data_IF_460513601235
#
_entry.id   IF_460513601235
#
_cell.length_a   1.000
_cell.length_b   1.000
_cell.length_c   1.000
_cell.angle_alpha   90.00
_cell.angle_beta   90.00
_cell.angle_gamma   90.00
#
_symmetry.space_group_name_H-M   'P 1'
#
loop_
_entity.id
_entity.type
_entity.pdbx_description
1 polymer ?
#
# COMPACT_ATOMS: atom_id res chain seq x y z
N UNK A 1 13.49 -22.21 -12.74
CA UNK A 1 12.06 -21.89 -12.17
C UNK A 1 11.41 -20.62 -13.28
N UNK A 2 12.31 -19.81 -13.92
CA UNK A 2 11.81 -18.90 -14.36
C UNK A 2 11.63 -19.22 -15.25
N UNK A 3 11.16 -20.28 -16.26
CA UNK A 3 10.17 -20.65 -17.57
C UNK A 3 8.95 -20.60 -16.92
N UNK A 4 8.80 -21.07 -15.64
CA UNK A 4 7.68 -21.68 -15.09
C UNK A 4 6.59 -19.99 -14.67
N UNK A 5 7.62 -19.08 -14.55
CA UNK A 5 6.69 -17.98 -14.43
C UNK A 5 6.46 -17.28 -15.41
N UNK A 6 6.78 -17.68 -16.61
CA UNK A 6 6.68 -16.72 -17.75
C UNK A 6 5.67 -17.77 -18.16
N UNK A 7 5.30 -18.77 -18.06
CA UNK A 7 4.33 -19.73 -18.95
C UNK A 7 3.42 -19.29 -17.79
N UNK A 8 3.26 -19.25 -16.76
CA UNK A 8 2.10 -18.92 -15.98
C UNK A 8 1.95 -17.55 -16.13
N UNK A 9 2.13 -16.36 -16.09
CA UNK A 9 2.11 -15.21 -16.41
C UNK A 9 0.95 -14.71 -17.50
N UNK A 10 2.03 -15.42 -18.31
CA UNK A 10 1.32 -15.42 -19.90
C UNK A 10 -0.28 -15.78 -19.95
N UNK A 11 -0.15 -17.18 -19.80
CA UNK A 11 -1.65 -18.19 -19.14
C UNK A 11 -2.90 -17.18 -18.71
N UNK A 12 -1.79 -16.54 -17.71
CA UNK A 12 -3.13 -15.87 -15.97
C UNK A 12 -3.22 -14.88 -16.95
N UNK A 13 -2.05 -14.21 -18.00
CA UNK A 13 -2.70 -12.59 -18.68
C UNK A 13 -3.70 -13.15 -20.34
N UNK A 14 -3.10 -14.27 -20.68
CA UNK A 14 -4.31 -14.32 -21.62
C UNK A 14 -5.67 -14.47 -21.34
N UNK A 15 -5.69 -15.29 -20.02
CA UNK A 15 -6.82 -15.63 -19.03
C UNK A 15 -8.20 -14.44 -19.21
N UNK A 16 -7.29 -13.39 -18.39
CA UNK A 16 -7.90 -12.13 -18.19
C UNK A 16 -8.56 -11.63 -19.17
N UNK A 17 -7.55 -11.33 -20.48
CA UNK A 17 -7.65 -10.03 -20.96
C UNK A 17 -7.30 -10.78 -22.73
N UNK A 18 -7.80 -11.62 -22.79
CA UNK A 18 -7.52 -12.53 -24.29
C UNK A 18 -9.07 -13.31 -24.31
N UNK A 19 -9.88 -12.95 -25.08
CA UNK A 19 -10.95 -14.06 -25.17
C UNK A 19 -10.63 -15.53 -25.59
N UNK A 20 -9.54 -16.07 -25.78
CA UNK A 20 -8.97 -17.14 -26.36
C UNK A 20 -9.28 -18.56 -25.26
N UNK A 21 -10.03 -19.88 -25.85
CA UNK A 21 -10.32 -20.45 -24.77
C UNK A 21 -9.44 -21.53 -23.94
N UNK A 22 -8.03 -20.59 -23.58
CA UNK A 22 -7.10 -20.98 -22.71
C UNK A 22 -7.43 -21.53 -21.74
N UNK A 23 -7.27 -22.88 -21.17
CA UNK A 23 -7.62 -23.60 -19.75
C UNK A 23 -6.72 -22.66 -18.62
N UNK A 24 -7.72 -22.22 -18.01
CA UNK A 24 -7.38 -21.46 -16.90
C UNK A 24 -6.21 -22.48 -15.88
N UNK A 25 -5.05 -22.24 -15.13
CA UNK A 25 -3.94 -23.11 -14.59
C UNK A 25 -5.05 -23.43 -13.40
N UNK A 26 -4.42 -24.71 -12.72
CA UNK A 26 -4.88 -24.85 -11.63
C UNK A 26 -4.36 -24.03 -10.45
N UNK A 27 -5.31 -23.50 -9.57
CA UNK A 27 -4.97 -22.82 -8.25
C UNK A 27 -3.78 -23.40 -7.09
N UNK A 28 -3.88 -24.74 -7.29
CA UNK A 28 -2.65 -25.11 -6.56
C UNK A 28 -1.57 -25.29 -7.07
N UNK A 29 -1.40 -25.38 -8.40
CA UNK A 29 -0.05 -25.03 -9.24
C UNK A 29 0.63 -23.66 -8.99
N UNK A 30 -0.43 -22.83 -9.12
CA UNK A 30 0.12 -21.15 -8.51
C UNK A 30 0.49 -21.56 -7.29
N UNK A 31 0.07 -22.02 -6.26
CA UNK A 31 0.49 -21.93 -4.42
C UNK A 31 1.92 -22.89 -5.01
N UNK A 32 1.70 -23.73 -5.14
CA UNK A 32 3.21 -24.52 -5.46
C UNK A 32 4.41 -23.54 -5.71
N UNK A 33 3.70 -22.81 -7.15
CA UNK A 33 4.89 -21.74 -7.68
C UNK A 33 5.51 -20.66 -6.78
N UNK A 34 4.39 -20.21 -6.04
CA UNK A 34 4.97 -18.84 -4.51
C UNK A 34 5.32 -19.49 -3.55
N UNK A 35 4.96 -20.81 -3.46
CA UNK A 35 5.84 -21.43 -2.27
C UNK A 35 7.49 -21.87 -2.57
N UNK A 36 7.90 -22.55 -3.46
CA UNK A 36 8.77 -22.76 -4.25
C UNK A 36 9.75 -22.02 -5.52
N UNK A 37 9.45 -21.01 -5.45
CA UNK A 37 10.47 -20.11 -6.83
C UNK A 37 11.17 -19.91 -6.17
N UNK A 38 12.58 -20.16 -7.07
CA UNK A 38 14.16 -19.11 -6.67
C UNK A 38 14.25 -18.02 -6.52
N UNK A 39 14.17 -17.03 -5.50
CA UNK A 39 14.56 -15.42 -5.33
C UNK A 39 15.64 -15.15 -6.74
N UNK A 40 16.35 -15.87 -6.73
CA UNK A 40 17.54 -15.30 -7.31
C UNK A 40 17.30 -14.90 -8.79
N UNK A 41 16.64 -16.29 -9.68
CA UNK A 41 15.54 -16.82 -10.82
C UNK A 41 14.67 -15.33 -10.85
N UNK A 42 14.14 -15.34 -10.07
CA UNK A 42 12.65 -14.27 -10.04
C UNK A 42 13.37 -12.47 -10.23
N UNK A 43 13.92 -12.73 -9.08
CA UNK A 43 14.96 -11.32 -9.67
C UNK A 43 15.51 -11.11 -11.01
N UNK A 44 16.37 -11.89 -11.93
CA UNK A 44 16.35 -11.62 -13.26
C UNK A 44 15.42 -11.13 -14.11
N UNK A 45 13.60 -11.41 -13.45
CA UNK A 45 12.81 -10.88 -14.24
C UNK A 45 11.19 -10.39 -13.61
N UNK A 46 11.19 -9.31 -13.43
CA UNK A 46 10.74 -8.72 -11.50
C UNK A 46 9.39 -7.78 -12.82
N UNK A 47 9.53 -7.63 -13.60
CA UNK A 47 8.28 -7.60 -14.32
C UNK A 47 7.26 -8.09 -14.53
N UNK A 48 7.69 -9.72 -14.56
CA UNK A 48 7.03 -10.98 -14.70
C UNK A 48 6.44 -10.98 -13.17
N UNK A 49 7.10 -11.08 -12.63
CA UNK A 49 6.94 -11.11 -11.20
C UNK A 49 5.54 -10.08 -10.95
N UNK A 50 5.47 -8.87 -10.82
CA UNK A 50 4.48 -7.41 -10.84
C UNK A 50 3.30 -8.17 -11.45
N UNK A 51 3.38 -8.82 -12.92
CA UNK A 51 2.60 -8.86 -13.59
C UNK A 51 2.08 -9.88 -12.93
N UNK A 52 2.57 -10.88 -12.47
CA UNK A 52 2.11 -12.45 -11.89
C UNK A 52 1.15 -12.15 -10.47
N UNK A 53 1.93 -11.14 -9.60
CA UNK A 53 0.91 -10.77 -8.75
C UNK A 53 -0.03 -10.05 -8.59
N UNK A 54 -0.09 -8.88 -9.80
CA UNK A 54 -1.21 -8.18 -10.78
C UNK A 54 -2.62 -9.36 -11.07
N UNK A 55 -2.26 -10.05 -11.02
CA UNK A 55 -2.97 -11.07 -12.00
C UNK A 55 -3.29 -12.80 -10.78
N UNK A 56 -2.85 -12.63 -9.85
CA UNK A 56 -3.16 -13.11 -8.84
C UNK A 56 -4.28 -12.57 -7.86
N UNK A 57 -4.56 -11.02 -8.09
CA UNK A 57 -5.36 -10.71 -7.68
C UNK A 57 -6.56 -10.84 -8.32
N UNK A 58 -6.92 -10.60 -9.71
CA UNK A 58 -7.85 -11.00 -10.58
C UNK A 58 -8.23 -12.14 -10.57
N UNK A 59 -7.48 -13.55 -10.24
CA UNK A 59 -7.55 -14.67 -10.08
C UNK A 59 -8.75 -15.24 -8.76
N UNK A 60 -7.57 -14.81 -7.67
CA UNK A 60 -8.57 -14.44 -6.27
C UNK A 60 -9.81 -14.16 -6.58
N UNK A 61 -10.10 -13.10 -7.05
CA UNK A 61 -11.64 -12.27 -7.52
C UNK A 61 -12.52 -13.48 -8.10
N UNK A 62 -12.12 -14.06 -9.25
CA UNK A 62 -12.70 -14.72 -9.92
C UNK A 62 -13.03 -16.44 -9.43
N UNK A 63 -12.18 -16.63 -8.32
CA UNK A 63 -12.37 -17.50 -7.49
C UNK A 63 -13.42 -17.28 -6.33
N UNK A 64 -13.75 -15.94 -6.16
CA UNK A 64 -15.56 -15.82 -5.36
C UNK A 64 -14.19 -15.30 -4.15
N UNK A 65 -13.07 -15.52 -3.83
CA UNK A 65 -12.87 -15.07 -2.76
C UNK A 65 -11.28 -14.84 -2.50
N UNK A 66 -11.02 -13.09 -2.70
CA UNK A 66 -9.97 -12.23 -2.42
C UNK A 66 -8.87 -12.50 -1.59
N UNK A 67 -9.45 -12.94 -0.53
CA UNK A 67 -8.45 -13.74 0.44
C UNK A 67 -7.20 -14.34 0.32
N UNK A 68 -7.38 -15.65 -0.58
CA UNK A 68 -6.66 -16.11 -1.06
C UNK A 68 -5.52 -15.98 -1.67
N UNK A 69 -5.74 -14.48 -2.46
CA UNK A 69 -4.27 -13.72 -2.94
C UNK A 69 -3.40 -13.05 -1.72
N UNK A 70 -4.03 -13.32 -0.57
CA UNK A 70 -3.24 -12.43 0.63
C UNK A 70 -2.16 -12.87 1.40
N UNK A 71 -1.52 -14.68 1.62
CA UNK A 71 -0.84 -15.43 1.72
C UNK A 71 0.55 -15.53 0.38
N UNK A 72 -0.52 -15.69 -0.71
CA UNK A 72 0.63 -15.49 -2.21
C UNK A 72 1.16 -14.80 -1.95
N UNK A 73 0.66 -13.50 -2.00
CA UNK A 73 1.46 -12.13 -2.35
C UNK A 73 2.45 -11.62 -0.80
N UNK A 74 2.06 -12.09 0.41
CA UNK A 74 3.03 -11.91 1.34
C UNK A 74 4.38 -13.29 1.14
N UNK A 75 4.45 -14.02 0.90
CA UNK A 75 5.12 -14.84 0.71
C UNK A 75 6.25 -14.13 -0.84
N UNK A 76 5.93 -13.54 -1.82
CA UNK A 76 5.73 -13.12 -2.64
C UNK A 76 6.87 -11.63 -1.86
N UNK A 77 6.10 -10.72 -1.24
CA UNK A 77 6.72 -9.69 -0.79
C UNK A 77 7.99 -10.07 0.48
N UNK A 78 7.56 -11.08 1.20
CA UNK A 78 8.63 -11.41 2.13
C UNK A 78 10.03 -11.98 1.24
N UNK A 79 9.79 -12.87 0.21
CA UNK A 79 10.86 -13.60 -0.17
C UNK A 79 11.96 -13.11 -1.18
N UNK A 80 11.39 -12.17 -2.08
CA UNK A 80 11.89 -11.49 -3.36
C UNK A 80 12.90 -10.31 -3.27
N UNK A 81 12.66 -9.58 -1.94
CA UNK A 81 13.72 -8.48 -1.81
C UNK A 81 14.96 -9.19 -1.12
N UNK A 82 16.26 -8.39 -1.30
CA UNK A 82 17.15 -9.00 -0.43
C UNK A 82 17.35 -8.68 0.99
N UNK A 83 16.90 -7.50 1.46
CA UNK A 83 16.83 -6.79 2.49
C UNK A 83 15.14 -6.26 2.62
N UNK A 84 14.80 -6.81 3.87
CA UNK A 84 13.66 -6.29 3.77
C UNK A 84 12.96 -4.93 3.85
N UNK A 85 13.81 -4.00 4.00
CA UNK A 85 13.85 -2.64 3.87
C UNK A 85 14.01 -2.18 2.42
N UNK A 86 13.69 -2.83 0.99
CA UNK A 86 13.54 -2.61 0.23
C UNK A 86 11.91 -2.57 -0.31
N UNK A 87 11.71 -1.40 -0.82
CA UNK A 87 10.31 -1.56 -1.32
C UNK A 87 10.26 -1.98 -3.17
N UNK A 88 9.23 -2.99 -3.04
CA UNK A 88 8.52 -3.79 -4.06
C UNK A 88 7.43 -3.24 -4.61
N UNK A 89 6.93 -3.08 -5.59
CA UNK A 89 5.56 -2.67 -6.12
C UNK A 89 4.58 -3.78 -5.47
N UNK A 90 4.74 -5.18 -5.48
CA UNK A 90 4.17 -5.73 -4.88
C UNK A 90 3.81 -5.66 -3.01
N UNK A 91 4.41 -4.70 -2.44
CA UNK A 91 4.17 -4.01 -0.94
C UNK A 91 3.00 -3.27 -0.84
N UNK A 92 2.81 -2.25 -2.09
CA UNK A 92 1.41 -1.99 -2.39
C UNK A 92 0.12 -2.06 -2.80
N UNK A 93 0.09 -3.24 -3.87
CA UNK A 93 -0.13 -4.78 -4.41
C UNK A 93 -1.23 -5.31 -2.61
N UNK A 94 -0.06 -5.97 -1.94
CA UNK A 94 -0.73 -6.97 -0.68
C UNK A 94 -1.64 -5.76 0.20
N UNK A 95 -1.42 -4.56 0.42
CA UNK A 95 -1.60 -3.57 1.50
C UNK A 95 -3.27 -3.60 0.79
N UNK A 96 -3.32 -2.88 -0.43
CA UNK A 96 -4.40 -2.80 -0.94
C UNK A 96 -5.14 -4.25 -1.13
N UNK A 97 -5.33 -5.15 -0.95
CA UNK A 97 -6.10 -6.68 -1.00
C UNK A 97 -6.34 -6.71 0.50
N UNK A 98 -5.46 -6.06 1.47
CA UNK A 98 -6.13 -6.25 2.56
C UNK A 98 -6.80 -5.31 3.27
N UNK A 99 -6.92 -4.18 3.07
CA UNK A 99 -8.03 -3.23 3.20
C UNK A 99 -9.03 -3.52 2.31
N UNK A 100 -9.56 -3.87 1.35
CA UNK A 100 -10.27 -4.40 0.58
C UNK A 100 -11.09 -5.18 0.99
N UNK A 101 -10.38 -6.31 1.45
CA UNK A 101 -10.73 -7.45 2.30
C UNK A 101 -10.78 -7.53 3.58
N UNK A 102 -10.47 -6.06 4.04
CA UNK A 102 -11.03 -5.81 5.67
C UNK A 102 -10.30 -7.15 6.59
N UNK A 103 -9.12 -7.87 5.76
CA UNK A 103 -8.62 -8.90 6.68
C UNK A 103 -7.25 -8.67 7.01
N UNK A 104 -7.10 -7.89 7.42
CA UNK A 104 -5.83 -7.99 8.12
C UNK A 104 -4.99 -8.75 9.18
N UNK A 105 -3.84 -9.09 8.83
CA UNK A 105 -3.42 -10.39 9.68
C UNK A 105 -2.10 -9.59 10.43
N UNK A 106 -1.99 -10.22 11.52
CA UNK A 106 -0.98 -9.62 12.21
C UNK A 106 0.46 -9.21 11.90
N UNK A 107 0.40 -10.59 10.88
CA UNK A 107 2.20 -10.62 10.39
C UNK A 107 2.03 -9.49 9.15
N UNK A 108 1.17 -8.75 8.79
CA UNK A 108 1.27 -7.53 7.80
C UNK A 108 2.00 -5.82 9.09
N UNK A 109 1.08 -6.38 9.99
CA UNK A 109 1.38 -5.11 10.80
C UNK A 109 2.95 -5.60 11.43
N UNK A 110 3.41 -6.72 11.52
CA UNK A 110 4.63 -6.88 11.92
C UNK A 110 5.54 -6.75 10.91
N UNK A 111 5.39 -6.79 9.62
CA UNK A 111 6.22 -6.64 8.56
C UNK A 111 6.09 -4.96 8.45
N UNK A 112 5.07 -4.08 8.56
CA UNK A 112 5.34 -2.79 8.43
C UNK A 112 6.10 -2.22 9.65
N UNK A 113 6.00 -2.92 10.73
CA UNK A 113 6.89 -2.24 12.07
C UNK A 113 7.92 -2.72 11.97
N UNK A 114 8.56 -3.50 11.72
CA UNK A 114 9.69 -4.37 12.01
C UNK A 114 10.85 -4.31 10.78
N UNK A 115 10.24 -3.77 9.72
CA UNK A 115 11.03 -3.96 8.64
C UNK A 115 10.43 -2.44 7.59
N UNK A 116 10.84 -1.11 8.40
CA UNK A 116 10.71 -0.02 7.59
C UNK A 116 11.62 0.25 6.26
N UNK A 117 10.62 0.68 5.44
CA UNK A 117 11.56 1.07 4.13
C UNK A 117 12.33 1.77 3.73
N UNK A 118 13.52 1.43 3.86
CA UNK A 118 14.48 2.89 3.71
C UNK A 118 15.18 2.91 2.25
N UNK A 119 14.56 1.81 1.83
CA UNK A 119 15.11 2.05 0.14
C UNK A 119 13.92 1.31 -0.94
N UNK A 120 13.82 1.84 -1.84
CA UNK A 120 13.44 1.39 -3.40
C UNK A 120 13.65 0.39 -4.33
N UNK A 121 13.04 -0.25 -4.50
CA UNK A 121 13.91 -1.34 -5.60
C UNK A 121 13.54 -0.94 -6.90
N UNK A 122 15.11 -0.45 -7.29
CA UNK A 122 15.38 0.29 -8.60
C UNK A 122 15.55 -1.19 -9.32
N UNK A 123 14.56 -1.76 -10.48
CA UNK A 123 14.91 -2.32 -11.68
C UNK A 123 16.16 -2.38 -12.17
N UNK A 124 17.07 -2.99 -12.22
CA UNK A 124 18.82 -2.33 -13.12
C UNK A 124 18.45 -3.26 -14.18
N UNK A 125 17.17 -3.05 -15.09
CA UNK A 125 16.66 -3.65 -16.18
C UNK A 125 16.99 -2.34 -17.28
N UNK A 126 18.12 -2.82 -18.60
CA UNK A 126 18.64 -1.55 -19.68
C UNK A 126 17.45 -1.41 -20.64
N UNK A 127 16.04 -1.82 -20.36
CA UNK A 127 15.02 -2.06 -21.26
C UNK A 127 13.69 -1.75 -20.61
N UNK A 128 13.62 -0.98 -19.28
CA UNK A 128 12.15 -1.22 -18.27
C UNK A 128 11.65 0.42 -18.02
N UNK A 129 11.61 1.25 -18.93
CA UNK A 129 11.31 2.71 -17.72
C UNK A 129 10.10 2.63 -16.72
N UNK A 130 9.96 1.04 -16.13
CA UNK A 130 8.67 0.76 -15.11
C UNK A 130 9.75 0.67 -13.84
N UNK A 131 10.96 1.91 -13.64
CA UNK A 131 11.26 2.07 -12.55
C UNK A 131 9.94 2.37 -11.00
N UNK A 132 10.09 1.92 -10.17
CA UNK A 132 9.17 2.78 -8.87
C UNK A 132 8.94 4.18 -8.92
N UNK A 133 8.05 4.38 -9.23
CA UNK A 133 7.75 6.07 -9.18
C UNK A 133 7.89 6.52 -7.71
N UNK A 134 8.39 8.13 -7.36
CA UNK A 134 7.95 8.54 -6.31
C UNK A 134 6.29 8.58 -6.06
N UNK A 135 5.32 8.49 -6.82
CA UNK A 135 4.21 8.14 -6.92
C UNK A 135 3.92 6.71 -6.33
N UNK A 136 4.09 5.58 -6.21
CA UNK A 136 4.47 4.69 -5.34
C UNK A 136 4.98 3.95 -4.10
N UNK A 137 5.76 5.03 -4.15
CA UNK A 137 6.42 5.32 -2.64
C UNK A 137 5.04 5.86 -1.74
N UNK A 138 4.37 6.61 -2.48
CA UNK A 138 3.63 7.79 -1.77
C UNK A 138 2.60 7.03 -1.19
N UNK A 139 2.08 6.18 -2.25
CA UNK A 139 0.65 5.27 -2.22
C UNK A 139 1.00 3.76 -1.16
N UNK A 140 2.35 3.56 -1.46
CA UNK A 140 2.65 2.42 -0.32
C UNK A 140 2.51 2.82 1.10
N UNK A 141 3.16 4.16 1.31
CA UNK A 141 3.59 5.07 2.56
C UNK A 141 2.02 5.17 3.70
N UNK A 142 0.99 5.59 2.59
CA UNK A 142 -0.33 6.43 2.49
C UNK A 142 -1.04 4.89 3.21
N UNK A 143 -1.35 3.28 2.37
CA UNK A 143 -1.72 2.36 2.59
C UNK A 143 -1.22 2.06 3.68
N UNK A 144 -0.03 2.01 4.11
CA UNK A 144 0.70 1.44 5.32
C UNK A 144 -0.05 2.33 6.50
N UNK A 145 -0.27 3.58 6.76
CA UNK A 145 -0.66 4.06 7.76
C UNK A 145 -2.30 3.85 7.63
N UNK A 146 -2.75 3.35 6.82
CA UNK A 146 -4.11 3.06 6.84
C UNK A 146 -4.14 2.31 7.42
N UNK A 147 -3.52 1.17 6.50
CA UNK A 147 -3.33 -0.44 7.61
C UNK A 147 -3.09 -0.19 9.07
N UNK A 148 -2.11 0.04 9.65
CA UNK A 148 -1.61 0.57 11.03
C UNK A 148 -3.14 1.28 11.82
N UNK A 149 -3.44 2.60 11.43
CA UNK A 149 -4.80 2.96 11.93
C UNK A 149 -5.68 2.31 12.06
N UNK A 150 -6.39 1.19 10.94
CA UNK A 150 -7.01 -0.12 11.38
C UNK A 150 -6.66 -0.65 12.47
N UNK A 151 -5.71 -0.85 13.04
CA UNK A 151 -5.32 -2.11 13.71
C UNK A 151 -4.87 -1.55 14.90
N UNK A 152 -4.83 -0.03 14.89
CA UNK A 152 -4.68 0.59 16.31
C UNK A 152 -3.47 0.54 16.44
N UNK A 153 -2.69 0.59 15.93
CA UNK A 153 -1.20 1.03 15.80
C UNK A 153 -1.07 2.52 15.62
N UNK A 154 -1.22 3.69 16.37
CA UNK A 154 -1.79 5.03 15.72
C UNK A 154 -0.32 5.71 15.85
N UNK A 155 0.78 5.32 16.72
CA UNK A 155 2.21 5.55 16.60
C UNK A 155 3.02 5.46 15.41
N UNK A 156 3.00 4.21 15.06
CA UNK A 156 3.80 4.04 13.92
C UNK A 156 2.84 4.36 12.91
N UNK A 157 1.44 4.17 12.37
CA UNK A 157 1.03 5.46 11.79
C UNK A 157 1.24 7.04 11.35
N UNK A 158 1.79 7.49 12.15
CA UNK A 158 1.95 9.02 11.84
C UNK A 158 3.24 8.71 11.19
N UNK A 159 4.20 8.32 11.65
CA UNK A 159 5.57 8.44 10.58
C UNK A 159 5.49 7.71 9.40
N UNK A 160 4.30 6.93 8.69
CA UNK A 160 4.05 6.70 7.68
C UNK A 160 3.24 7.82 6.59
N UNK A 161 2.50 8.18 7.22
CA UNK A 161 1.76 9.58 7.23
C UNK A 161 2.45 10.37 7.00
N UNK A 162 2.93 10.66 7.90
CA UNK A 162 4.59 12.18 7.66
C UNK A 162 5.60 11.32 6.71
N UNK A 163 5.74 10.12 5.91
CA UNK A 163 6.50 9.75 4.80
C UNK A 163 6.24 10.22 3.86
N UNK A 164 4.77 9.73 3.63
CA UNK A 164 3.72 10.10 2.53
C UNK A 164 4.01 11.69 2.03
N UNK A 165 3.71 12.46 3.25
CA UNK A 165 3.37 14.23 2.87
C UNK A 165 5.27 14.55 2.52
N UNK A 166 5.72 13.92 2.87
CA UNK A 166 6.94 14.36 2.56
C UNK A 166 7.91 13.63 1.16
N UNK A 167 7.07 13.13 0.75
CA UNK A 167 7.78 12.48 -0.77
C UNK A 167 7.47 13.78 -1.38
N UNK A 168 8.65 13.67 -2.77
CA UNK A 168 8.35 14.25 -3.36
C UNK A 168 7.33 14.72 -4.91
N UNK A 169 6.86 15.62 -4.91
CA UNK A 169 5.78 15.87 -5.86
C UNK A 169 6.29 16.83 -6.84
N UNK A 170 6.25 15.70 -8.23
CA UNK A 170 6.48 16.23 -9.20
C UNK A 170 5.59 17.44 -9.85
N UNK A 171 6.04 18.52 -10.34
CA UNK A 171 5.38 19.95 -10.58
C UNK A 171 4.59 19.25 -12.01
N UNK A 172 4.39 18.35 -12.80
CA UNK A 172 3.74 17.63 -14.01
C UNK A 172 2.94 16.34 -13.57
N UNK A 173 3.04 15.79 -12.33
CA UNK A 173 1.41 15.08 -12.13
C UNK A 173 0.70 15.24 -11.20
N UNK A 174 -0.32 14.78 -10.78
CA UNK A 174 -1.15 15.46 -9.43
C UNK A 174 -1.00 14.64 -8.33
N UNK A 175 -0.44 14.76 -7.63
CA UNK A 175 -0.16 14.27 -5.96
C UNK A 175 -0.48 15.02 -5.26
N UNK A 176 -1.41 16.14 -5.52
CA UNK A 176 -1.62 16.88 -4.26
C UNK A 176 -3.31 16.07 -3.89
N UNK A 177 -4.04 15.30 -4.28
CA UNK A 177 -4.90 14.50 -3.85
C UNK A 177 -4.91 13.89 -2.74
N UNK A 178 -3.88 12.97 -2.98
CA UNK A 178 -3.35 11.86 -2.09
C UNK A 178 -2.82 12.66 -1.03
N UNK A 179 -2.26 13.40 -1.34
CA UNK A 179 -1.66 14.04 -0.07
C UNK A 179 -2.31 14.71 0.74
N UNK A 180 -3.53 15.22 0.71
CA UNK A 180 -3.80 16.00 0.84
C UNK A 180 -5.28 15.32 2.09
N UNK A 181 -5.18 13.85 1.63
CA UNK A 181 -5.91 12.98 1.77
C UNK A 181 -5.27 12.26 3.22
N UNK A 182 -4.01 11.99 2.77
CA UNK A 182 -3.10 11.47 3.76
C UNK A 182 -3.04 12.60 5.26
N UNK A 183 -3.15 13.98 4.57
CA UNK A 183 -2.69 14.92 5.80
C UNK A 183 -4.00 15.47 6.49
N UNK A 184 -5.20 14.91 6.06
CA UNK A 184 -6.51 14.70 6.84
C UNK A 184 -6.44 13.65 7.80
N UNK A 185 -6.26 12.85 7.23
CA UNK A 185 -5.75 11.45 8.16
C UNK A 185 -5.40 11.27 9.62
N UNK A 186 -3.44 11.73 8.56
CA UNK A 186 -3.09 12.30 9.81
C UNK A 186 -3.20 13.49 11.02
N UNK A 187 -4.20 14.42 10.37
CA UNK A 187 -4.57 15.28 11.71
C UNK A 187 -5.43 14.24 12.75
N UNK A 188 -6.28 13.70 11.99
CA UNK A 188 -7.20 12.46 12.79
C UNK A 188 -6.26 11.74 13.66
N UNK A 189 -5.26 11.14 13.08
CA UNK A 189 -4.40 10.50 14.01
C UNK A 189 -3.77 10.88 15.30
N UNK A 190 -2.94 11.76 14.84
CA UNK A 190 -2.53 13.08 15.81
C UNK A 190 -3.83 13.55 16.92
N UNK A 191 -4.88 13.73 16.51
CA UNK A 191 -5.80 13.95 17.36
C UNK A 191 -6.00 12.82 18.15
N UNK A 192 -6.05 11.65 18.00
CA UNK A 192 -6.07 10.26 18.45
C UNK A 192 -4.93 9.95 19.62
N UNK A 193 -3.99 9.94 18.65
CA UNK A 193 -3.10 9.53 19.60
C UNK A 193 -2.08 10.67 20.66
N UNK A 194 -2.38 11.97 20.22
CA UNK A 194 -1.46 12.86 21.07
C UNK A 194 -2.07 14.07 21.50
N UNK A 195 -3.51 13.94 21.68
CA UNK A 195 -4.71 14.72 21.32
C UNK A 195 -4.66 16.30 21.03
N UNK A 196 -3.95 16.46 20.42
CA UNK A 196 -3.35 17.95 20.02
C UNK A 196 -2.90 17.58 18.59
N UNK A 197 -3.24 18.70 17.02
CA UNK A 197 -2.71 18.52 16.04
C UNK A 197 -1.09 18.75 15.88
N UNK A 198 -0.16 18.64 15.86
CA UNK A 198 1.29 18.83 15.55
C UNK A 198 1.72 19.35 14.47
N UNK A 199 2.57 20.52 14.26
CA UNK A 199 3.02 21.16 13.18
C UNK A 199 4.12 19.95 12.18
N UNK A 200 3.41 20.71 10.58
CA UNK A 200 3.93 19.65 10.30
C UNK A 200 5.49 19.82 9.91
N UNK A 201 6.46 18.41 9.67
CA UNK A 201 8.04 19.18 9.54
C UNK A 201 7.91 19.68 8.39
N UNK A 202 9.34 20.49 8.54
CA UNK A 202 9.31 22.12 7.51
C UNK A 202 9.65 21.68 6.47
N UNK A 203 10.28 20.62 6.19
CA UNK A 203 10.45 19.92 4.46
C UNK A 203 9.51 19.66 3.97
N UNK A 204 8.24 19.60 4.49
CA UNK A 204 6.64 19.73 3.69
C UNK A 204 6.42 20.47 2.50
N UNK A 205 5.80 19.81 1.28
CA UNK A 205 5.72 20.68 -0.07
C UNK A 205 5.50 22.08 0.31
N UNK A 206 5.21 23.39 -0.30
CA UNK A 206 4.98 24.48 0.20
C UNK A 206 3.43 24.53 -0.29
N UNK A 207 2.80 23.48 -1.62
CA UNK A 207 1.82 23.48 -1.32
C UNK A 207 0.77 22.97 -0.43
N UNK A 208 1.14 22.20 0.34
CA UNK A 208 0.64 21.46 1.28
C UNK A 208 0.60 22.55 2.65
N UNK A 209 1.61 23.03 3.12
CA UNK A 209 1.97 24.10 4.29
C UNK A 209 0.62 25.41 3.86
N UNK A 210 0.48 26.03 2.36
CA UNK A 210 -0.28 26.63 2.30
C UNK A 210 -1.99 26.14 2.14
N UNK A 211 -2.42 24.85 2.05
CA UNK A 211 -3.47 24.02 2.52
C UNK A 211 -3.80 23.91 4.04
N UNK A 212 -2.66 23.90 4.90
CA UNK A 212 -2.62 24.02 6.14
C UNK A 212 -3.65 25.29 6.67
N UNK A 213 -2.95 26.06 5.72
CA UNK A 213 -3.43 27.85 6.56
C UNK A 213 -4.71 27.84 5.61
N UNK A 214 -4.74 27.62 4.65
CA UNK A 214 -6.19 27.86 4.30
C UNK A 214 -7.19 26.99 4.60
N UNK A 215 -6.84 25.80 4.86
CA UNK A 215 -7.86 24.37 5.64
C UNK A 215 -8.65 25.17 7.34
N UNK A 216 -7.39 25.33 7.68
CA UNK A 216 -7.18 25.85 9.06
C UNK A 216 -8.68 27.83 8.73
N UNK A 217 -7.85 27.99 7.87
CA UNK A 217 -8.96 29.47 7.41
C UNK A 217 -10.74 28.83 7.35
N UNK A 218 -10.69 27.96 6.49
CA UNK A 218 -12.38 27.44 6.75
C UNK A 218 -12.77 26.26 7.22
N UNK A 219 -11.94 25.77 8.42
CA UNK A 219 -12.24 24.82 8.91
C UNK A 219 -12.21 25.40 10.46
N UNK A 220 -11.48 26.32 10.89
CA UNK A 220 -11.80 27.22 12.35
C UNK A 220 -12.96 28.25 12.85
N UNK A 221 -13.58 26.95 12.93
CA UNK A 221 -15.06 27.10 13.52
C UNK A 221 -15.12 26.51 14.52
N UNK A 222 -14.05 25.26 14.64
CA UNK A 222 -13.85 24.16 15.95
C UNK A 222 -12.63 25.32 16.91
N UNK A 223 -12.39 26.19 17.00
CA UNK A 223 -11.48 26.72 18.35
C UNK A 223 -12.25 26.98 19.04
N UNK A 224 -12.57 26.45 20.48
CA UNK A 224 -12.58 27.04 21.73
C UNK A 224 -13.71 25.53 22.21
N UNK A 225 -14.06 24.71 21.59
CA UNK A 225 -15.09 23.51 22.86
C UNK A 225 -14.22 22.42 23.44
N UNK A 226 -13.97 22.43 24.73
CA UNK A 226 -13.52 20.94 25.23
C UNK A 226 -14.02 19.78 24.64
N UNK A 227 -13.27 18.77 23.87
CA UNK A 227 -13.26 17.78 22.98
C UNK A 227 -13.63 17.02 24.36
N UNK A 228 -15.02 17.05 24.19
CA UNK A 228 -15.86 16.52 25.27
C UNK A 228 -16.27 15.17 24.64
N UNK A 229 -15.83 13.96 24.92
CA UNK A 229 -15.90 12.76 25.14
C UNK A 229 -17.33 12.26 24.21
N UNK A 230 -17.91 13.00 23.45
CA UNK A 230 -19.38 12.66 22.53
C UNK A 230 -19.63 12.11 21.37
N UNK A 231 -18.05 11.73 20.84
CA UNK A 231 -17.83 11.93 19.11
C UNK A 231 -17.49 10.83 18.80
N UNK A 232 -16.61 9.57 19.23
CA UNK A 232 -16.31 8.45 19.12
C UNK A 232 -17.19 7.89 18.33
N UNK A 233 -18.52 7.88 18.09
CA UNK A 233 -18.90 7.34 17.07
C UNK A 233 -19.24 7.82 15.28
N UNK A 234 -18.73 9.08 15.85
CA UNK A 234 -18.75 9.87 14.14
C UNK A 234 -17.39 9.61 13.81
N UNK A 235 -16.59 9.53 14.64
CA UNK A 235 -14.82 9.43 14.23
C UNK A 235 -15.16 7.87 13.26
N UNK A 236 -15.52 6.82 13.78
CA UNK A 236 -15.60 5.44 13.19
C UNK A 236 -15.81 5.45 11.26
N UNK A 237 -17.08 6.68 11.36
CA UNK A 237 -17.43 6.75 9.80
C UNK A 237 -16.17 7.46 9.25
N UNK A 238 -15.65 8.13 9.34
CA UNK A 238 -14.33 8.69 8.58
C UNK A 238 -12.95 7.46 8.71
N UNK A 239 -13.14 7.03 9.57
CA UNK A 239 -11.98 6.00 9.08
C UNK A 239 -12.58 4.56 8.84
N UNK A 240 -14.13 4.81 8.20
CA UNK A 240 -14.20 3.59 7.01
C UNK A 240 -14.14 1.74 7.72
N UNK A 241 -14.53 2.51 9.50
CA UNK A 241 -14.57 1.19 10.30
C UNK A 241 -16.39 1.61 10.82
N UNK A 242 -17.11 1.13 9.54
CA UNK A 242 -18.25 0.92 9.81
C UNK A 242 -18.41 -1.16 9.50
N UNK A 243 -18.73 -1.13 10.85
CA UNK A 243 -18.95 -2.72 11.06
C UNK A 243 -20.74 -2.91 10.56
N UNK A 244 -20.27 -3.77 9.19
CA UNK A 244 -21.49 -4.81 9.63
C UNK A 244 -20.93 -6.31 8.76
#
# INVERSE_FOLDING_TARGET
MLGVMYILSARLHMYFNAQSGVQRPLWATVIQFCDNFDPEQVRLAPERMIMLAKSLMRYASDQGNLKLAIPLLYSLVTRLPTTPSILTPNHSILLLITLQTRHITPEICILLVENPIDELFMFTSIYSDDSLSSNDNLFYHYLGGITLTKMGNYTAALDYFETALTAPSTHNSPPAGLQLEALKKLRLVQCIALARPQALPKYTSPVLMLFQILGAAKGVHLRGSPFRAARLAEIGKYIGIDDE
#
